data_IF_179880330973
#
_entry.id   IF_179880330973
#
_cell.length_a   1.000
_cell.length_b   1.000
_cell.length_c   1.000
_cell.angle_alpha   90.00
_cell.angle_beta   90.00
_cell.angle_gamma   90.00
#
_symmetry.space_group_name_H-M   'P 1'
#
loop_
_entity.id
_entity.type
_entity.pdbx_description
1 polymer ?
#
# COMPACT_ATOMS: atom_id res chain seq x y z
N UNK A 1 -22.53 -34.99 2.44
CA UNK A 1 -20.92 -34.56 2.49
C UNK A 1 -20.15 -35.24 2.15
N UNK A 2 -19.56 -34.47 1.40
CA UNK A 2 -18.08 -35.00 0.38
C UNK A 2 -16.77 -35.36 1.20
N UNK A 3 -16.07 -37.02 1.31
CA UNK A 3 -15.06 -37.25 2.22
C UNK A 3 -14.11 -36.18 2.78
N UNK A 4 -14.14 -34.90 1.70
CA UNK A 4 -12.97 -33.40 2.27
C UNK A 4 -13.58 -33.14 2.93
N UNK A 5 -15.14 -33.32 3.23
CA UNK A 5 -16.09 -31.86 4.15
C UNK A 5 -15.94 -33.12 5.20
N UNK A 6 -15.84 -33.99 4.99
CA UNK A 6 -16.49 -34.90 6.54
C UNK A 6 -14.37 -34.43 7.38
N UNK A 7 -13.25 -34.99 6.73
CA UNK A 7 -12.11 -34.68 7.26
C UNK A 7 -11.74 -33.73 7.80
N UNK A 8 -12.10 -32.18 7.00
CA UNK A 8 -12.36 -30.51 7.60
C UNK A 8 -12.74 -30.73 9.36
N UNK A 9 -13.89 -31.30 9.35
CA UNK A 9 -14.79 -31.00 10.46
C UNK A 9 -14.30 -32.15 11.55
N UNK A 10 -14.03 -33.05 10.87
CA UNK A 10 -13.01 -34.45 12.06
C UNK A 10 -11.76 -32.99 12.88
N UNK A 11 -10.92 -32.83 11.26
CA UNK A 11 -9.80 -31.95 11.99
C UNK A 11 -10.22 -30.60 13.02
N UNK A 12 -11.29 -29.73 12.50
CA UNK A 12 -12.08 -29.23 13.25
C UNK A 12 -12.36 -29.35 14.43
N UNK A 13 -13.53 -30.55 14.74
CA UNK A 13 -13.90 -30.78 16.15
C UNK A 13 -12.16 -31.56 17.01
N UNK A 14 -11.79 -32.08 16.38
CA UNK A 14 -10.27 -32.72 17.06
C UNK A 14 -9.27 -31.43 17.67
N UNK A 15 -9.25 -30.80 16.69
CA UNK A 15 -8.30 -28.89 17.29
C UNK A 15 -9.21 -28.52 18.50
N UNK A 16 -10.85 -28.05 17.97
CA UNK A 16 -11.61 -27.95 19.33
C UNK A 16 -11.51 -28.58 20.64
N UNK A 17 -11.26 -29.88 20.67
CA UNK A 17 -11.17 -30.98 21.94
C UNK A 17 -9.71 -30.39 22.15
N UNK A 18 -9.21 -29.80 21.90
CA UNK A 18 -7.50 -30.13 22.02
C UNK A 18 -7.32 -28.61 22.46
N UNK A 19 -8.12 -27.30 22.38
CA UNK A 19 -7.85 -26.15 23.06
C UNK A 19 -8.34 -26.29 24.47
N UNK A 20 -8.83 -26.89 24.87
CA UNK A 20 -9.43 -27.18 26.28
C UNK A 20 -8.11 -27.90 27.02
N UNK A 21 -7.15 -28.69 26.51
CA UNK A 21 -6.12 -29.11 27.52
C UNK A 21 -4.48 -28.14 27.52
N UNK A 22 -4.32 -27.82 28.29
CA UNK A 22 -3.06 -27.03 28.07
C UNK A 22 -1.82 -27.54 28.62
N UNK A 23 -1.39 -28.55 28.36
CA UNK A 23 -0.10 -29.63 28.27
C UNK A 23 0.05 -30.17 26.71
N UNK A 24 0.51 -29.61 26.13
CA UNK A 24 0.81 -30.91 25.07
C UNK A 24 2.23 -31.23 24.23
N UNK A 25 2.62 -32.66 24.15
CA UNK A 25 3.89 -32.63 23.83
C UNK A 25 4.29 -32.20 22.18
N UNK A 26 5.66 -31.88 22.01
CA UNK A 26 6.01 -30.79 20.49
C UNK A 26 5.45 -31.62 19.64
N UNK A 27 5.64 -33.13 19.81
CA UNK A 27 5.42 -34.06 18.78
C UNK A 27 3.88 -34.29 18.35
N UNK A 28 2.67 -34.03 18.86
CA UNK A 28 1.63 -33.60 19.11
C UNK A 28 0.84 -32.69 18.61
N UNK A 29 1.70 -31.41 18.57
CA UNK A 29 1.37 -30.22 18.04
C UNK A 29 1.68 -30.04 16.38
N UNK A 30 2.67 -30.69 16.15
CA UNK A 30 2.90 -30.77 15.05
C UNK A 30 2.01 -31.00 14.36
N UNK A 31 1.27 -32.71 14.46
CA UNK A 31 0.25 -33.49 14.21
C UNK A 31 -0.87 -32.41 13.96
N UNK A 32 -1.12 -32.17 14.61
CA UNK A 32 -2.05 -31.05 14.70
C UNK A 32 -2.70 -30.07 13.79
N UNK A 33 -1.41 -28.99 13.73
CA UNK A 33 -0.92 -27.70 13.04
C UNK A 33 -1.26 -28.51 11.45
N UNK A 34 -0.35 -30.03 10.98
CA UNK A 34 -0.26 -30.32 9.36
C UNK A 34 -2.01 -30.82 9.09
N UNK A 35 -2.57 -31.61 9.93
CA UNK A 35 -4.07 -31.57 9.93
C UNK A 35 -5.02 -30.50 9.67
N UNK A 36 -5.14 -29.60 10.00
CA UNK A 36 -5.54 -27.97 10.50
C UNK A 36 -4.95 -27.38 8.44
N UNK A 37 -3.78 -27.52 8.43
CA UNK A 37 -3.03 -27.33 7.37
C UNK A 37 -3.66 -28.05 5.67
N UNK A 38 -3.69 -29.31 5.65
CA UNK A 38 -4.58 -29.98 5.22
C UNK A 38 -6.12 -29.62 4.96
N UNK A 39 -6.54 -29.53 5.92
CA UNK A 39 -7.74 -28.80 5.77
C UNK A 39 -8.30 -27.45 5.14
N UNK A 40 -7.24 -26.57 5.37
CA UNK A 40 -7.34 -25.19 4.80
C UNK A 40 -6.81 -25.73 3.03
N UNK A 41 -5.74 -26.08 2.59
CA UNK A 41 -5.09 -26.82 1.43
C UNK A 41 -5.14 -27.88 1.09
N UNK A 42 -6.81 -28.28 0.24
CA UNK A 42 -6.78 -29.22 -0.19
C UNK A 42 -6.48 -29.97 -1.17
N UNK A 43 -5.13 -29.10 -2.02
CA UNK A 43 -4.92 -29.96 -2.96
C UNK A 43 -3.37 -29.18 -2.75
N UNK A 44 -2.40 -30.23 -3.69
CA UNK A 44 -1.12 -30.10 -3.80
C UNK A 44 -1.01 -28.51 -5.33
N UNK A 45 -2.03 -28.53 -5.65
CA UNK A 45 -1.59 -27.61 -7.07
C UNK A 45 -2.01 -26.53 -6.45
N UNK A 46 -2.87 -26.36 -5.65
CA UNK A 46 -3.40 -25.10 -5.18
C UNK A 46 -2.21 -24.23 -3.54
N UNK A 47 -1.22 -25.75 -3.28
CA UNK A 47 0.24 -25.73 -2.32
C UNK A 47 0.89 -24.61 -3.26
N UNK A 48 1.45 -25.46 -4.15
CA UNK A 48 2.40 -24.77 -5.38
C UNK A 48 2.01 -23.72 -5.82
N UNK A 49 0.49 -23.39 -6.39
CA UNK A 49 0.27 -22.63 -6.74
C UNK A 49 -0.10 -21.11 -5.60
N UNK A 50 0.04 -21.22 -4.18
CA UNK A 50 0.07 -20.34 -2.92
C UNK A 50 1.03 -19.80 -3.21
N UNK A 51 2.29 -20.85 -2.95
CA UNK A 51 3.24 -20.42 -3.05
C UNK A 51 3.68 -19.52 -3.91
N UNK A 52 4.06 -19.85 -5.32
CA UNK A 52 4.31 -19.48 -6.46
C UNK A 52 3.91 -18.30 -6.61
N UNK A 53 2.81 -17.75 -6.12
CA UNK A 53 1.85 -16.57 -6.11
C UNK A 53 3.03 -15.55 -5.21
N UNK A 54 2.58 -15.89 -3.60
CA UNK A 54 2.93 -15.28 -2.48
C UNK A 54 4.52 -15.09 -3.15
N UNK A 55 5.44 -15.96 -3.44
CA UNK A 55 7.00 -15.61 -3.32
C UNK A 55 6.98 -14.58 -5.03
N UNK A 56 6.60 -14.29 -5.89
CA UNK A 56 6.53 -13.87 -7.14
C UNK A 56 5.90 -11.86 -6.32
N UNK A 57 4.82 -12.05 -5.57
CA UNK A 57 4.51 -10.49 -4.89
C UNK A 57 5.18 -10.35 -4.20
N UNK A 58 5.99 -11.18 -3.21
CA UNK A 58 6.92 -10.76 -2.24
C UNK A 58 7.95 -9.97 -2.97
N UNK A 59 8.89 -11.06 -3.41
CA UNK A 59 9.89 -10.50 -4.64
C UNK A 59 9.71 -8.96 -6.10
N UNK A 60 8.36 -9.47 -6.27
CA UNK A 60 8.13 -7.63 -6.88
C UNK A 60 7.52 -6.49 -5.89
N UNK A 61 7.29 -7.11 -4.77
CA UNK A 61 6.58 -5.64 -3.72
C UNK A 61 8.13 -5.25 -3.58
N UNK A 62 9.23 -6.00 -3.00
CA UNK A 62 10.72 -6.17 -2.80
C UNK A 62 11.10 -4.97 -3.75
N UNK A 63 12.00 -5.62 -4.80
CA UNK A 63 12.23 -5.17 -6.29
C UNK A 63 11.63 -3.33 -5.98
N UNK A 64 10.26 -3.87 -6.60
CA UNK A 64 9.86 -2.24 -6.58
C UNK A 64 9.89 -1.14 -5.53
N UNK A 65 10.00 -1.46 -4.48
CA UNK A 65 9.96 -0.48 -3.28
C UNK A 65 11.33 -0.42 -3.07
N UNK A 66 12.20 -0.81 -2.99
CA UNK A 66 13.48 -1.01 -3.05
C UNK A 66 14.18 0.68 -4.02
N UNK A 67 14.02 -0.44 -5.09
CA UNK A 67 14.16 0.49 -6.18
C UNK A 67 13.66 1.83 -6.81
N UNK A 68 12.51 2.17 -5.61
CA UNK A 68 12.12 3.14 -5.88
C UNK A 68 12.48 4.12 -5.16
N UNK A 69 12.90 3.36 -3.79
CA UNK A 69 13.39 3.88 -2.39
C UNK A 69 14.99 4.78 -2.69
N UNK A 70 15.58 3.97 -3.31
CA UNK A 70 17.08 4.23 -3.80
C UNK A 70 16.76 5.59 -4.71
N UNK A 71 16.14 5.38 -5.81
CA UNK A 71 15.73 6.64 -6.77
C UNK A 71 15.17 7.83 -5.60
N UNK A 72 14.92 7.60 -4.96
CA UNK A 72 14.85 9.03 -4.16
C UNK A 72 15.67 9.61 -2.95
N UNK A 73 16.41 8.47 -2.81
CA UNK A 73 17.38 8.82 -1.95
C UNK A 73 18.76 9.28 -2.90
N UNK A 74 19.17 9.16 -4.08
CA UNK A 74 20.17 9.15 -5.10
C UNK A 74 20.17 10.77 -5.48
N UNK A 75 18.92 11.28 -5.20
CA UNK A 75 18.56 13.16 -5.44
C UNK A 75 18.15 13.40 -4.49
N UNK A 76 19.10 14.85 -3.64
CA UNK A 76 19.17 15.72 -3.08
C UNK A 76 18.23 16.66 -3.20
N UNK A 77 17.92 16.86 -4.91
CA UNK A 77 17.17 17.93 -5.31
C UNK A 77 15.45 17.56 -4.52
N UNK A 78 15.40 16.43 -5.04
CA UNK A 78 14.25 15.45 -4.65
C UNK A 78 13.84 15.89 -2.90
N UNK A 79 15.25 15.13 -2.40
CA UNK A 79 14.88 14.71 -0.84
C UNK A 79 13.73 15.96 -0.42
N UNK A 80 13.48 16.64 -0.11
CA UNK A 80 12.80 17.84 0.65
C UNK A 80 11.95 18.27 0.30
N UNK A 81 10.99 17.46 -0.78
CA UNK A 81 9.64 17.99 -1.62
C UNK A 81 8.75 16.78 -0.63
N UNK A 82 7.26 17.50 -0.24
CA UNK A 82 6.34 16.97 0.56
C UNK A 82 5.99 15.10 -0.03
N UNK A 83 5.73 16.03 -1.23
CA UNK A 83 5.41 14.77 -2.22
C UNK A 83 6.34 13.31 -2.21
N UNK A 84 7.27 13.26 -1.91
CA UNK A 84 8.76 12.42 -2.06
C UNK A 84 9.08 11.85 -0.54
N UNK A 85 8.70 12.87 0.36
CA UNK A 85 8.90 12.16 1.86
C UNK A 85 7.76 11.37 2.13
N UNK A 86 6.25 11.95 1.81
CA UNK A 86 5.12 10.65 2.00
C UNK A 86 5.66 9.19 1.17
N UNK A 87 6.03 9.85 -0.07
CA UNK A 87 6.16 8.60 -0.62
C UNK A 87 7.59 7.72 -0.67
N UNK A 88 8.22 7.95 0.77
CA UNK A 88 9.22 7.26 1.63
C UNK A 88 8.32 6.82 2.55
N UNK A 89 7.81 7.38 2.92
CA UNK A 89 6.92 6.88 4.22
C UNK A 89 5.94 5.67 4.21
N UNK A 90 5.49 5.83 2.39
CA UNK A 90 4.40 4.65 1.54
C UNK A 90 5.24 3.31 1.52
N UNK A 91 6.38 3.25 1.26
CA UNK A 91 7.29 2.52 0.61
C UNK A 91 8.04 1.40 2.30
N UNK A 92 8.10 2.26 3.34
CA UNK A 92 9.10 1.63 4.25
C UNK A 92 7.48 1.34 4.88
N UNK A 93 6.29 1.35 5.10
CA UNK A 93 4.93 0.67 5.41
C UNK A 93 4.90 -0.41 4.36
N UNK A 94 4.68 -0.19 3.31
CA UNK A 94 4.58 -1.03 2.57
C UNK A 94 5.81 -2.59 2.78
N UNK A 95 6.90 -2.16 2.64
CA UNK A 95 7.92 -3.07 2.74
C UNK A 95 7.70 -3.72 4.13
N UNK A 96 7.28 -2.91 5.03
CA UNK A 96 7.41 -3.60 6.60
C UNK A 96 6.12 -5.00 6.16
N UNK A 97 4.57 -4.18 5.61
CA UNK A 97 3.59 -5.00 5.50
C UNK A 97 4.25 -6.39 4.72
N UNK A 98 4.97 -6.31 3.52
CA UNK A 98 5.13 -7.78 2.17
C UNK A 98 5.81 -8.60 3.34
N UNK A 99 7.48 -8.14 4.14
CA UNK A 99 7.95 -9.02 5.03
C UNK A 99 6.94 -9.38 6.39
N UNK A 100 6.23 -8.91 6.89
CA UNK A 100 5.53 -9.33 8.38
C UNK A 100 4.11 -10.76 7.68
N UNK A 101 3.75 -10.11 6.55
CA UNK A 101 2.70 -10.93 5.88
C UNK A 101 3.56 -12.01 5.24
N UNK A 102 4.66 -12.29 3.98
CA UNK A 102 4.82 -13.12 3.03
C UNK A 102 5.92 -14.16 3.83
N UNK A 103 6.62 -13.67 4.54
CA UNK A 103 7.55 -14.39 5.11
C UNK A 103 6.57 -15.65 6.63
N UNK A 104 5.90 -15.12 7.11
CA UNK A 104 5.48 -16.52 8.00
C UNK A 104 4.58 -17.14 6.67
N UNK A 105 3.60 -16.42 5.77
CA UNK A 105 3.01 -17.15 5.18
C UNK A 105 4.04 -18.11 4.56
N UNK A 106 5.18 -18.08 3.77
CA UNK A 106 5.71 -19.19 3.09
C UNK A 106 6.52 -20.03 4.26
N UNK A 107 6.80 -20.13 5.16
CA UNK A 107 7.33 -20.66 6.11
C UNK A 107 5.86 -21.64 6.50
N UNK A 108 4.65 -20.98 7.25
CA UNK A 108 3.54 -21.93 7.54
C UNK A 108 3.46 -23.03 5.95
N UNK A 109 3.71 -22.71 4.61
CA UNK A 109 3.11 -23.23 3.40
C UNK A 109 4.42 -24.22 3.30
N UNK A 110 5.08 -24.18 3.31
CA UNK A 110 6.98 -24.96 3.26
C UNK A 110 7.05 -26.22 4.49
N UNK A 111 6.67 -26.09 5.07
CA UNK A 111 6.44 -26.93 6.74
C UNK A 111 5.06 -27.32 6.28
N UNK A 112 4.15 -26.82 6.11
CA UNK A 112 2.83 -28.00 5.92
C UNK A 112 2.64 -27.49 7.17
N UNK A 113 2.48 -26.44 8.24
CA UNK A 113 2.20 -26.42 9.49
C UNK A 113 1.49 -25.33 9.62
N UNK A 114 0.28 -24.73 10.50
CA UNK A 114 -0.19 -23.85 10.96
C UNK A 114 0.29 -23.03 11.87
N UNK A 115 0.03 -21.39 11.95
CA UNK A 115 0.96 -20.58 12.68
C UNK A 115 0.18 -21.04 14.46
N UNK A 116 1.28 -20.51 15.40
CA UNK A 116 1.36 -21.06 16.95
C UNK A 116 0.77 -19.54 17.46
N UNK A 117 -0.30 -19.47 18.08
CA UNK A 117 -0.23 -18.09 19.19
C UNK A 117 0.53 -18.42 19.97
N UNK A 118 1.83 -17.50 19.86
CA UNK A 118 3.23 -16.74 20.36
C UNK A 118 2.98 -15.40 20.61
N UNK A 119 4.67 -14.72 21.63
CA UNK A 119 4.74 -13.96 21.50
C UNK A 119 5.14 -12.46 19.72
N UNK A 120 5.85 -14.48 19.35
CA UNK A 120 5.66 -13.62 17.70
C UNK A 120 4.59 -13.57 17.04
N UNK A 121 3.80 -14.00 17.29
CA UNK A 121 2.14 -14.07 16.79
C UNK A 121 1.59 -12.74 16.87
N UNK A 122 1.64 -11.70 18.08
CA UNK A 122 1.56 -10.75 18.67
C UNK A 122 1.90 -9.56 18.38
N UNK A 123 3.82 -9.66 18.28
CA UNK A 123 4.39 -8.95 17.47
C UNK A 123 4.09 -8.69 15.75
N UNK A 124 3.85 -9.72 15.55
CA UNK A 124 3.41 -9.83 13.84
C UNK A 124 2.17 -8.68 13.64
N UNK A 125 1.42 -9.28 14.36
CA UNK A 125 -0.37 -8.47 14.58
C UNK A 125 0.05 -7.30 14.84
N UNK A 126 0.85 -6.97 15.75
CA UNK A 126 0.99 -5.25 15.58
C UNK A 126 2.03 -4.66 14.76
N UNK A 127 3.00 -5.45 14.19
CA UNK A 127 3.51 -4.51 12.61
C UNK A 127 2.63 -4.79 11.46
N UNK A 128 1.95 -5.75 11.17
CA UNK A 128 1.41 -5.65 9.99
C UNK A 128 0.12 -4.80 10.70
N UNK A 129 -0.46 -4.14 12.00
CA UNK A 129 -1.53 -3.33 12.04
C UNK A 129 -0.66 -1.57 11.69
N UNK A 130 0.12 -1.97 12.21
CA UNK A 130 0.70 -0.42 12.48
C UNK A 130 1.21 0.03 10.46
N UNK A 131 1.74 -1.14 9.88
CA UNK A 131 2.11 -0.73 8.91
C UNK A 131 0.78 -0.41 8.09
N UNK A 132 -0.34 -1.36 7.87
CA UNK A 132 -1.76 -0.85 7.41
C UNK A 132 -2.06 0.51 7.81
N UNK A 133 -1.99 0.71 8.83
CA UNK A 133 -3.18 2.22 9.44
C UNK A 133 -1.44 2.81 8.86
N UNK A 134 -0.17 2.70 9.43
CA UNK A 134 0.55 3.81 8.01
C UNK A 134 0.50 3.90 6.68
N UNK A 135 0.08 3.05 6.17
CA UNK A 135 0.22 3.40 4.69
C UNK A 135 -1.25 3.93 3.93
N UNK A 136 -2.34 3.67 5.34
CA UNK A 136 -3.77 4.52 5.00
C UNK A 136 -3.55 5.97 5.70
N UNK A 137 -2.89 6.67 6.56
CA UNK A 137 -2.56 7.92 6.97
C UNK A 137 -1.64 7.91 5.77
N UNK A 138 -0.65 7.69 5.62
CA UNK A 138 0.17 8.28 4.29
C UNK A 138 -0.59 8.58 3.15
N UNK A 139 -1.39 7.55 2.26
CA UNK A 139 -2.53 7.74 1.06
C UNK A 139 -3.48 9.07 1.48
N UNK A 140 -3.71 9.26 2.67
CA UNK A 140 -4.57 9.98 3.25
C UNK A 140 -4.26 11.57 3.35
N UNK A 141 -2.39 11.56 3.81
CA UNK A 141 -1.76 13.08 3.38
C UNK A 141 -1.27 12.91 2.41
N UNK A 142 -0.88 12.13 1.50
CA UNK A 142 -0.66 12.77 -0.19
C UNK A 142 -2.01 13.25 -0.89
N UNK A 143 -3.39 12.68 -0.36
CA UNK A 143 -4.54 13.08 -1.04
C UNK A 143 -4.53 14.94 -0.28
N UNK A 144 -4.35 14.81 0.82
CA UNK A 144 -4.24 16.07 1.91
C UNK A 144 -3.76 17.07 1.17
N UNK A 145 -2.40 17.03 1.19
CA UNK A 145 -0.88 18.01 0.28
C UNK A 145 -1.63 18.14 -1.10
N UNK A 146 -2.05 17.20 -2.07
CA UNK A 146 -2.41 17.62 -3.17
C UNK A 146 -3.81 18.58 -2.84
N UNK A 147 -4.94 18.16 -2.04
CA UNK A 147 -5.94 19.25 -2.38
C UNK A 147 -5.42 20.51 -1.51
N UNK A 148 -4.52 20.97 -0.69
CA UNK A 148 -3.67 21.82 -0.11
C UNK A 148 -2.87 22.84 -1.21
N UNK A 149 -2.26 21.92 -1.91
CA UNK A 149 -1.77 22.53 -3.61
C UNK A 149 -2.27 23.37 -4.23
N UNK A 150 -3.79 22.36 -4.66
CA UNK A 150 -4.37 22.78 -5.74
C UNK A 150 -5.38 23.94 -5.44
N UNK A 151 -5.99 23.99 -3.97
CA UNK A 151 -6.83 25.16 -3.41
C UNK A 151 -5.83 26.46 -2.36
N UNK A 152 -5.04 26.41 -2.18
CA UNK A 152 -3.88 27.28 -1.77
C UNK A 152 -2.59 27.20 -2.06
N UNK A 153 -2.20 26.95 -3.83
CA UNK A 153 -0.86 27.61 -4.65
C UNK A 153 0.20 28.23 -4.51
N UNK A 154 -0.57 29.77 -4.22
CA UNK A 154 0.41 30.73 -3.96
C UNK A 154 0.57 30.57 -2.06
N UNK A 155 0.15 30.06 -1.14
CA UNK A 155 0.38 30.20 0.24
C UNK A 155 0.83 28.05 1.00
N UNK A 156 1.14 27.46 -0.60
CA UNK A 156 1.41 25.99 -0.25
C UNK A 156 3.19 26.19 0.37
N UNK A 157 3.95 26.91 -0.59
CA UNK A 157 5.25 26.69 0.30
C UNK A 157 5.79 27.23 1.51
N UNK A 158 4.24 28.39 2.12
CA UNK A 158 4.53 28.58 3.29
C UNK A 158 3.46 27.64 4.61
N UNK A 159 2.47 27.31 4.08
CA UNK A 159 2.08 26.36 5.00
C UNK A 159 2.83 24.97 5.11
N UNK A 160 3.53 24.30 3.74
CA UNK A 160 4.11 23.18 3.89
C UNK A 160 5.68 23.58 4.12
N UNK A 161 5.95 23.71 5.19
CA UNK A 161 7.24 23.91 5.77
C UNK A 161 7.67 22.67 6.14
N UNK A 162 9.25 21.98 6.15
CA UNK A 162 10.21 21.26 6.36
C UNK A 162 9.89 20.79 7.91
N UNK A 163 9.56 21.26 8.50
CA UNK A 163 9.70 21.59 9.91
C UNK A 163 8.02 20.74 10.55
N UNK A 164 6.82 21.59 9.80
CA UNK A 164 5.88 20.99 10.11
C UNK A 164 5.64 19.62 8.81
N UNK A 165 6.15 19.17 7.84
CA UNK A 165 6.36 18.07 7.47
C UNK A 165 6.38 16.73 8.00
N UNK A 166 7.74 17.36 8.78
CA UNK A 166 8.17 16.30 10.23
C UNK A 166 7.59 15.65 11.23
N UNK A 167 6.67 17.32 11.68
CA UNK A 167 5.34 17.23 12.39
C UNK A 167 4.32 15.81 12.48
N UNK A 168 3.90 16.36 10.91
CA UNK A 168 2.89 15.52 10.30
C UNK A 168 3.43 13.77 9.91
N UNK A 169 4.82 14.03 9.44
CA UNK A 169 5.55 12.05 9.88
C UNK A 169 5.19 11.72 11.47
N UNK A 170 5.66 12.34 12.39
CA UNK A 170 6.09 11.67 13.51
C UNK A 170 4.19 11.84 13.85
N UNK A 171 3.31 12.30 14.07
CA UNK A 171 1.71 12.01 13.95
C UNK A 171 1.65 11.26 13.15
N UNK A 172 1.86 10.87 11.91
CA UNK A 172 0.96 9.69 11.43
C UNK A 172 1.71 8.49 12.03
N UNK A 173 3.20 8.27 12.17
CA UNK A 173 3.64 6.93 13.20
C UNK A 173 2.69 6.86 14.46
N UNK A 174 2.63 7.80 15.36
CA UNK A 174 2.33 7.99 16.74
C UNK A 174 0.82 7.52 16.50
N UNK A 175 -0.24 7.90 15.63
CA UNK A 175 -1.48 7.71 15.24
C UNK A 175 -1.72 6.26 15.00
N UNK A 176 -1.11 5.96 14.21
CA UNK A 176 -0.39 4.28 13.84
C UNK A 176 0.09 3.36 14.46
N UNK A 177 0.81 3.86 15.62
CA UNK A 177 1.33 2.87 17.28
C UNK A 177 -0.02 3.34 18.12
N UNK A 178 -0.64 3.87 18.18
CA UNK A 178 -1.50 4.32 19.21
C UNK A 178 -2.91 3.58 18.77
N UNK A 179 -3.41 3.16 17.55
CA UNK A 179 -4.08 2.59 16.72
C UNK A 179 -4.20 1.22 17.39
N UNK A 180 -2.79 0.53 16.52
CA UNK A 180 -1.79 -0.48 16.64
C UNK A 180 -1.86 -1.21 18.17
N UNK A 181 -1.19 -0.21 19.01
CA UNK A 181 -1.42 -0.37 20.48
C UNK A 181 -2.64 -0.65 21.24
N UNK A 182 -3.58 0.05 21.06
CA UNK A 182 -5.28 0.09 21.27
C UNK A 182 -5.29 -1.55 21.71
N UNK A 183 -5.35 -2.18 19.91
CA UNK A 183 -5.71 -3.32 19.40
C UNK A 183 -5.25 -4.28 20.36
N UNK A 184 -4.21 -4.23 20.36
CA UNK A 184 -2.56 -5.08 21.05
C UNK A 184 -3.08 -4.96 22.47
N UNK A 185 -3.14 -3.88 22.82
CA UNK A 185 -3.14 -3.70 24.44
C UNK A 185 -4.72 -5.22 24.94
N UNK A 186 -5.74 -4.50 24.27
CA UNK A 186 -7.07 -5.28 24.27
C UNK A 186 -6.73 -7.09 23.69
N UNK A 187 -5.93 -7.47 23.15
CA UNK A 187 -5.51 -8.76 22.88
C UNK A 187 -4.81 -8.95 24.60
N UNK A 188 -3.60 -8.49 25.05
CA UNK A 188 -3.28 -8.90 25.60
C UNK A 188 -3.72 -8.88 27.03
N UNK A 189 -4.73 -8.18 27.22
CA UNK A 189 -5.33 -7.51 28.60
C UNK A 189 -6.48 -9.57 28.55
N UNK A 190 -7.07 -9.76 27.10
CA UNK A 190 -7.94 -10.89 27.17
C UNK A 190 -7.58 -12.21 27.77
N UNK A 191 -6.67 -12.25 28.41
CA UNK A 191 -6.07 -13.60 28.68
C UNK A 191 -5.76 -14.34 27.75
N UNK A 192 -4.74 -14.06 26.83
CA UNK A 192 -4.50 -14.40 26.14
C UNK A 192 -3.60 -16.27 26.20
N UNK A 193 -3.94 -17.10 25.79
CA UNK A 193 -3.51 -18.47 26.23
C UNK A 193 -2.05 -18.75 25.65
N UNK A 194 -1.16 -18.32 25.52
CA UNK A 194 -0.17 -18.90 24.90
C UNK A 194 -0.18 -20.60 24.42
N UNK A 195 0.46 -20.63 23.40
CA UNK A 195 0.85 -22.06 22.91
C UNK A 195 -0.67 -22.95 22.38
N UNK A 196 -1.57 -21.97 21.74
CA UNK A 196 -2.38 -22.74 21.15
C UNK A 196 -2.53 -22.23 19.79
N UNK A 197 -3.01 -23.15 19.28
CA UNK A 197 -2.79 -23.31 17.32
C UNK A 197 -4.00 -22.76 16.81
N UNK A 198 -3.39 -22.07 15.64
CA UNK A 198 -4.10 -20.82 14.88
C UNK A 198 -4.88 -21.80 13.63
N UNK A 199 -5.81 -21.22 13.09
CA UNK A 199 -6.25 -21.96 11.53
C UNK A 199 -6.17 -21.14 10.50
N UNK A 200 -5.01 -20.87 10.62
CA UNK A 200 -3.55 -20.07 9.78
C UNK A 200 -2.93 -19.58 9.14
N UNK A 201 -2.14 -18.96 8.15
CA UNK A 201 -0.90 -19.14 7.76
C UNK A 201 -0.08 -17.11 8.65
N UNK A 202 -0.75 -16.76 9.00
CA UNK A 202 -0.57 -15.11 9.60
C UNK A 202 -1.36 -15.08 10.48
N UNK A 203 -0.86 -14.01 11.92
CA UNK A 203 -1.03 -13.32 12.84
C UNK A 203 -2.90 -12.66 12.84
N UNK A 204 -3.79 -13.36 12.57
CA UNK A 204 -5.54 -12.35 11.80
C UNK A 204 -5.86 -12.03 13.16
N UNK A 205 -7.06 -10.77 12.88
CA UNK A 205 -7.66 -10.79 13.70
C UNK A 205 -8.22 -11.32 14.47
N UNK A 206 -9.18 -12.29 13.54
CA UNK A 206 -10.23 -13.02 13.81
C UNK A 206 -9.59 -14.12 14.42
N UNK A 207 -8.15 -14.85 14.33
CA UNK A 207 -7.92 -15.94 14.91
C UNK A 207 -7.34 -15.84 15.76
N UNK A 208 -7.32 -14.58 16.67
CA UNK A 208 -6.54 -13.92 17.61
C UNK A 208 -7.39 -13.81 18.41
N UNK A 209 -8.46 -13.49 17.99
CA UNK A 209 -10.36 -13.48 18.58
C UNK A 209 -10.61 -14.41 18.87
N UNK A 210 -10.69 -15.67 18.20
CA UNK A 210 -10.89 -16.66 18.81
C UNK A 210 -10.59 -17.38 19.98
N UNK A 211 -8.81 -17.48 20.48
CA UNK A 211 -8.20 -18.01 21.42
C UNK A 211 -8.44 -16.71 22.58
N UNK A 212 -9.54 -15.99 22.78
CA UNK A 212 -9.98 -15.31 24.01
C UNK A 212 -10.97 -15.68 24.73
N UNK A 213 -10.66 -15.37 26.05
CA UNK A 213 -12.13 -16.19 27.15
C UNK A 213 -13.00 -15.17 27.00
N UNK A 214 -12.60 -13.75 26.79
CA UNK A 214 -13.55 -12.60 26.92
C UNK A 214 -13.75 -12.27 25.58
N UNK A 215 -14.11 -12.37 24.61
CA UNK A 215 -14.09 -12.69 23.35
C UNK A 215 -14.91 -11.34 22.66
N UNK A 216 -16.68 -10.90 23.21
CA UNK A 216 -17.83 -10.52 22.82
C UNK A 216 -17.34 -9.13 22.84
N UNK A 217 -15.96 -8.63 23.74
CA UNK A 217 -16.28 -7.25 23.79
C UNK A 217 -15.34 -6.86 22.95
N UNK A 218 -14.33 -7.32 23.24
CA UNK A 218 -13.28 -7.68 21.96
C UNK A 218 -13.63 -7.47 21.37
N UNK A 219 -14.14 -8.40 20.39
CA UNK A 219 -14.89 -8.59 19.15
C UNK A 219 -15.69 -7.19 18.77
N UNK A 220 -16.44 -6.86 19.63
CA UNK A 220 -17.32 -5.57 19.55
C UNK A 220 -16.35 -4.46 19.41
N UNK A 221 -15.69 -4.39 20.26
CA UNK A 221 -14.62 -2.96 20.01
C UNK A 221 -14.10 -3.04 18.79
N UNK A 222 -13.11 -4.04 18.04
CA UNK A 222 -12.60 -3.98 17.30
C UNK A 222 -13.22 -3.80 16.09
N UNK A 223 -14.27 -4.75 16.18
CA UNK A 223 -15.44 -4.23 14.90
C UNK A 223 -15.70 -2.41 14.56
N UNK A 224 -16.04 -2.08 15.66
CA UNK A 224 -16.37 -0.53 15.98
C UNK A 224 -15.39 0.26 15.59
N UNK A 225 -13.93 -0.50 16.22
CA UNK A 225 -12.81 0.62 15.83
C UNK A 225 -12.02 0.81 14.08
N UNK A 226 -12.25 -0.45 14.22
CA UNK A 226 -12.32 -1.17 12.26
C UNK A 226 -13.14 -0.19 11.39
N UNK A 227 -14.39 -0.04 11.57
CA UNK A 227 -15.46 0.46 11.11
C UNK A 227 -14.94 1.79 11.04
N UNK A 228 -14.99 2.21 12.14
CA UNK A 228 -15.23 4.00 12.63
C UNK A 228 -13.54 4.79 11.41
N UNK A 229 -12.54 3.79 11.91
CA UNK A 229 -10.94 4.43 11.14
C UNK A 229 -11.51 4.18 9.52
N UNK A 230 -12.12 2.78 8.95
CA UNK A 230 -12.46 3.11 7.48
C UNK A 230 -13.06 4.25 7.13
N UNK A 231 -14.38 4.30 8.10
CA UNK A 231 -15.21 5.80 7.84
C UNK A 231 -14.79 6.85 8.07
N UNK A 232 -14.07 7.14 8.81
CA UNK A 232 -13.34 8.31 8.79
C UNK A 232 -12.14 8.44 7.44
N UNK A 233 -11.47 7.65 7.12
CA UNK A 233 -10.45 7.75 5.84
C UNK A 233 -11.59 7.84 4.74
N UNK A 234 -12.37 7.16 4.28
CA UNK A 234 -13.40 7.45 3.41
C UNK A 234 -13.85 8.67 3.47
N UNK A 235 -14.48 9.44 4.83
CA UNK A 235 -15.03 10.74 4.78
C UNK A 235 -14.39 11.84 4.31
N UNK A 236 -12.82 11.68 4.65
CA UNK A 236 -11.39 12.61 4.68
C UNK A 236 -10.95 12.36 2.86
N UNK A 237 -10.84 11.12 2.51
CA UNK A 237 -10.68 11.09 1.69
C UNK A 237 -11.90 11.73 0.37
N UNK A 238 -12.73 10.97 0.50
CA UNK A 238 -13.78 11.73 -0.26
C UNK A 238 -14.16 13.00 -0.90
N UNK A 239 -13.99 14.02 0.49
CA UNK A 239 -14.28 15.04 0.80
C UNK A 239 -12.86 15.75 -0.09
N UNK A 240 -12.06 15.24 0.28
CA UNK A 240 -10.72 16.11 -0.73
C UNK A 240 -10.88 16.07 -2.27
N UNK A 241 -11.18 14.55 -2.68
CA UNK A 241 -10.83 14.18 -4.04
C UNK A 241 -12.33 14.84 -4.40
N UNK A 242 -13.30 14.79 -3.82
CA UNK A 242 -15.02 15.37 -4.34
C UNK A 242 -14.65 16.94 -4.74
N UNK A 243 -13.71 18.00 -3.89
CA UNK A 243 -13.19 19.09 -3.74
C UNK A 243 -12.34 19.65 -4.58
N UNK A 244 -11.55 18.35 -4.67
CA UNK A 244 -10.56 18.79 -6.03
C UNK A 244 -11.36 18.02 -7.51
N UNK A 245 -12.48 17.51 -7.40
CA UNK A 245 -13.11 17.43 -9.23
C UNK A 245 -13.78 18.26 -9.23
N UNK A 246 -14.55 18.87 -8.02
CA UNK A 246 -15.21 20.03 -8.14
C UNK A 246 -14.24 21.33 -8.83
N UNK A 247 -13.32 21.56 -8.38
CA UNK A 247 -12.51 22.56 -9.02
C UNK A 247 -11.94 22.57 -10.54
N UNK A 248 -11.48 21.33 -10.66
CA UNK A 248 -11.16 20.54 -11.56
C UNK A 248 -12.64 20.88 -12.68
N UNK A 249 -13.69 20.85 -12.37
CA UNK A 249 -15.10 20.89 -13.13
C UNK A 249 -15.81 22.82 -13.75
N UNK A 250 -14.78 23.36 -12.70
CA UNK A 250 -15.44 24.92 -12.52
C UNK A 250 -14.42 25.40 -13.37
N UNK A 251 -13.14 24.61 -13.88
CA UNK A 251 -12.02 25.62 -14.71
C UNK A 251 -12.37 25.02 -15.83
N UNK A 252 -13.44 25.56 -16.47
CA UNK A 252 -13.53 25.20 -17.87
C UNK A 252 -12.86 26.63 -19.10
N UNK A 253 -11.50 26.37 -18.98
CA UNK A 253 -10.55 27.18 -20.03
C UNK A 253 -10.90 26.56 -21.42
N UNK A 254 -11.08 27.27 -22.49
CA UNK A 254 -11.64 26.99 -23.85
C UNK A 254 -11.17 25.83 -24.59
N UNK A 255 -10.30 24.85 -23.86
CA UNK A 255 -9.31 24.06 -24.50
C UNK A 255 -10.25 22.71 -23.73
N UNK A 256 -10.91 21.83 -24.55
CA UNK A 256 -11.54 21.10 -24.08
C UNK A 256 -10.87 19.67 -24.11
N UNK A 257 -9.70 19.61 -24.61
CA UNK A 257 -9.09 18.47 -24.56
C UNK A 257 -8.08 18.06 -23.01
N UNK A 258 -7.70 19.24 -22.51
CA UNK A 258 -6.52 19.07 -21.12
C UNK A 258 -7.69 18.74 -19.98
N UNK A 259 -8.70 18.86 -20.15
CA UNK A 259 -9.59 18.30 -19.11
C UNK A 259 -9.81 17.42 -18.86
N UNK A 260 -10.32 16.31 -19.56
CA UNK A 260 -10.36 14.80 -19.74
C UNK A 260 -8.57 14.31 -18.77
N UNK A 261 -7.67 14.44 -18.96
CA UNK A 261 -6.45 14.47 -18.28
C UNK A 261 -6.52 14.18 -16.95
N UNK A 262 -6.99 15.22 -16.69
CA UNK A 262 -7.59 15.82 -15.10
C UNK A 262 -7.91 14.85 -14.23
N UNK A 263 -9.20 14.74 -15.02
CA UNK A 263 -10.25 14.14 -14.75
C UNK A 263 -9.52 12.36 -14.36
N UNK A 264 -9.09 12.03 -15.25
CA UNK A 264 -8.20 10.64 -15.47
C UNK A 264 -7.24 10.27 -13.91
N UNK A 265 -6.36 11.53 -13.94
CA UNK A 265 -5.50 11.52 -12.40
C UNK A 265 -6.70 11.76 -11.54
N UNK A 266 -7.30 11.83 -11.06
CA UNK A 266 -8.02 12.17 -10.17
C UNK A 266 -8.87 10.69 -9.95
N UNK A 267 -9.17 10.05 -10.53
CA UNK A 267 -10.06 8.65 -11.01
C UNK A 267 -8.96 7.76 -10.50
N UNK A 268 -7.30 7.30 -11.30
CA UNK A 268 -6.68 6.63 -10.12
C UNK A 268 -6.12 6.97 -9.61
N UNK A 269 -6.06 8.04 -8.61
CA UNK A 269 -6.09 8.06 -7.01
C UNK A 269 -7.02 7.91 -6.40
N UNK A 270 -8.64 7.87 -7.00
CA UNK A 270 -9.47 7.03 -6.23
C UNK A 270 -9.14 5.76 -5.79
N UNK A 271 -8.74 5.05 -7.45
CA UNK A 271 -9.12 3.66 -7.48
C UNK A 271 -7.47 3.54 -6.67
N UNK A 272 -6.92 3.62 -6.50
CA UNK A 272 -5.58 3.07 -5.60
C UNK A 272 -6.24 3.12 -4.42
N UNK A 273 -7.00 4.26 -4.27
CA UNK A 273 -7.04 4.40 -2.64
C UNK A 273 -8.38 3.10 -1.78
N UNK A 274 -8.98 3.22 -2.97
CA UNK A 274 -10.50 1.77 -2.66
C UNK A 274 -9.73 0.60 -2.79
N UNK A 275 -8.33 0.30 -3.78
CA UNK A 275 -7.86 -0.44 -3.72
C UNK A 275 -7.07 -0.90 -2.46
N UNK A 276 -6.76 0.36 -1.69
CA UNK A 276 -5.74 0.02 -0.10
C UNK A 276 -6.53 -0.07 0.54
N UNK A 277 -8.04 0.24 0.59
CA UNK A 277 -9.05 -0.22 1.57
C UNK A 277 -9.69 -1.41 1.53
N UNK A 278 -9.56 -1.91 0.31
CA UNK A 278 -10.29 -3.38 0.36
C UNK A 278 -10.32 -4.27 1.04
N UNK A 279 -8.95 -4.49 1.49
CA UNK A 279 -8.50 -5.57 2.36
C UNK A 279 -9.14 -5.74 3.68
N UNK A 280 -8.65 -4.35 3.93
CA UNK A 280 -9.87 -4.41 5.36
C UNK A 280 -11.08 -4.05 5.30
N UNK A 281 -11.88 -3.52 4.13
CA UNK A 281 -13.07 -3.75 4.32
C UNK A 281 -13.65 -5.24 4.35
N UNK A 282 -13.11 -5.94 3.28
CA UNK A 282 -13.21 -7.82 3.37
C UNK A 282 -13.35 -8.16 4.69
N UNK A 283 -11.93 -7.81 5.48
CA UNK A 283 -11.93 -7.91 7.18
C UNK A 283 -12.91 -7.90 7.93
N UNK A 284 -13.32 -6.69 7.38
CA UNK A 284 -14.48 -5.84 8.38
C UNK A 284 -15.83 -6.63 8.25
N UNK A 285 -16.15 -7.26 6.93
CA UNK A 285 -17.20 -8.08 6.42
C UNK A 285 -17.18 -9.50 6.90
N UNK A 286 -15.92 -9.99 6.95
CA UNK A 286 -15.69 -11.20 7.41
C UNK A 286 -16.00 -11.60 8.64
N UNK A 287 -15.32 -10.34 9.99
CA UNK A 287 -15.64 -10.44 11.37
C UNK A 287 -17.51 -10.30 11.74
N UNK A 288 -18.04 -9.46 10.52
CA UNK A 288 -19.48 -9.84 10.58
C UNK A 288 -20.51 -10.68 10.46
N UNK A 289 -19.64 -11.98 10.26
CA UNK A 289 -20.77 -13.22 10.24
C UNK A 289 -20.74 -14.08 8.67
N UNK A 290 -19.90 -13.33 8.08
CA UNK A 290 -19.18 -14.03 6.74
C UNK A 290 -18.01 -14.37 6.09
N UNK A 291 -18.56 -16.00 6.90
CA UNK A 291 -17.21 -16.92 6.44
C UNK A 291 -17.10 -16.64 5.26
N UNK A 292 -15.69 -15.92 5.43
CA UNK A 292 -14.41 -16.11 4.23
C UNK A 292 -13.71 -17.02 4.08
N UNK A 293 -14.16 -18.66 3.61
CA UNK A 293 -13.51 -19.66 4.46
C UNK A 293 -11.77 -19.76 3.92
N UNK A 294 -11.36 -18.43 3.29
CA UNK A 294 -10.16 -18.64 2.72
C UNK A 294 -8.92 -17.89 3.23
N UNK A 295 -8.06 -18.00 4.05
CA UNK A 295 -7.49 -17.68 4.46
C UNK A 295 -5.74 -16.80 3.59
N UNK A 296 -6.07 -18.15 2.58
CA UNK A 296 -4.70 -17.67 1.22
C UNK A 296 -5.37 -16.47 0.25
N UNK A 297 -6.60 -16.67 0.73
CA UNK A 297 -7.09 -15.08 -0.10
C UNK A 297 -6.89 -13.89 0.63
N UNK A 298 -7.29 -14.41 1.69
CA UNK A 298 -7.07 -13.05 2.91
C UNK A 298 -5.62 -12.28 2.64
N UNK A 299 -4.32 -13.18 2.22
CA UNK A 299 -2.75 -12.89 2.61
C UNK A 299 -3.13 -12.56 1.05
N UNK A 300 -2.86 -12.90 -0.25
CA UNK A 300 -3.02 -12.36 -1.27
C UNK A 300 -3.45 -11.13 -2.08
N UNK A 301 -4.90 -10.86 -1.20
CA UNK A 301 -5.35 -9.59 -1.13
C UNK A 301 -4.30 -8.60 -0.47
N UNK A 302 -4.09 -8.92 0.53
CA UNK A 302 -3.50 -7.73 1.90
C UNK A 302 -1.89 -7.51 1.01
N UNK A 303 -2.03 -8.48 0.22
CA UNK A 303 -0.19 -8.12 -0.49
C UNK A 303 0.03 -7.29 -2.11
N UNK A 304 -1.35 -7.61 -2.86
CA UNK A 304 -1.71 -6.69 -3.54
C UNK A 304 -1.52 -4.69 -3.48
N UNK A 305 -1.88 -4.79 -2.30
CA UNK A 305 -1.65 -3.00 -2.47
C UNK A 305 -0.30 -2.70 -2.17
N UNK A 306 0.66 -3.11 -1.30
CA UNK A 306 2.52 -2.52 -1.71
C UNK A 306 2.83 -2.73 -2.95
N UNK A 307 2.40 -4.09 -4.10
CA UNK A 307 2.37 -4.30 -5.15
C UNK A 307 2.06 -2.81 -6.42
N UNK A 308 1.00 -2.36 -5.98
CA UNK A 308 0.38 -1.27 -6.65
C UNK A 308 1.14 -0.13 -6.41
N UNK A 309 1.04 -0.14 -5.53
CA UNK A 309 1.42 1.50 -5.22
C UNK A 309 2.74 2.25 -5.15
N UNK A 310 3.64 1.68 -4.74
CA UNK A 310 5.01 2.25 -5.44
C UNK A 310 4.91 1.88 -7.28
N UNK A 311 4.01 1.27 -7.94
CA UNK A 311 4.03 0.83 -9.66
C UNK A 311 3.34 2.74 -9.91
N UNK A 312 2.71 3.01 -9.15
CA UNK A 312 1.27 4.04 -9.47
C UNK A 312 1.80 5.40 -9.22
N UNK A 313 2.35 5.30 -8.10
CA UNK A 313 3.47 6.70 -7.87
C UNK A 313 4.43 6.99 -8.11
N UNK A 314 5.20 5.76 -8.49
CA UNK A 314 6.63 5.82 -9.17
C UNK A 314 6.35 6.61 -10.40
N UNK A 315 5.33 5.86 -11.38
CA UNK A 315 4.99 5.88 -13.40
C UNK A 315 4.72 7.53 -12.86
N UNK A 316 4.00 7.92 -12.03
CA UNK A 316 3.38 8.85 -11.94
C UNK A 316 4.43 10.15 -11.72
N UNK A 317 5.46 9.90 -10.73
CA UNK A 317 6.36 10.59 -10.65
C UNK A 317 7.60 10.42 -11.55
N UNK A 318 8.25 9.52 -13.06
CA UNK A 318 8.72 9.32 -13.66
C UNK A 318 8.88 10.33 -14.42
N UNK A 319 8.05 11.59 -14.67
CA UNK A 319 8.31 12.39 -15.41
C UNK A 319 8.73 13.41 -14.92
N UNK A 320 9.07 13.22 -13.79
CA UNK A 320 9.86 14.56 -13.09
C UNK A 320 11.19 13.90 -12.87
N UNK A 321 11.40 12.44 -12.15
CA UNK A 321 12.78 12.04 -12.02
C UNK A 321 13.29 11.26 -13.24
N UNK A 322 12.77 11.04 -14.60
CA UNK A 322 13.31 10.95 -15.96
C UNK A 322 14.44 12.26 -16.17
N UNK A 323 13.60 13.39 -15.82
CA UNK A 323 13.96 14.85 -16.41
C UNK A 323 15.56 14.94 -15.64
N UNK A 324 15.33 14.72 -14.31
CA UNK A 324 16.56 14.48 -13.11
C UNK A 324 17.32 13.72 -13.20
N UNK A 325 17.29 12.37 -14.12
CA UNK A 325 18.21 11.32 -14.11
C UNK A 325 19.26 12.06 -15.21
N UNK A 326 18.66 12.55 -16.42
CA UNK A 326 19.04 12.69 -17.83
C UNK A 326 19.64 13.80 -17.72
N UNK A 327 19.37 15.16 -16.66
CA UNK A 327 19.65 16.22 -16.12
C UNK A 327 20.98 15.46 -15.62
N UNK A 328 20.77 14.77 -14.66
CA UNK A 328 22.31 14.45 -14.01
C UNK A 328 23.41 13.97 -14.95
N UNK A 329 23.38 13.22 -16.32
CA UNK A 329 23.99 12.61 -17.16
C UNK A 329 24.65 13.88 -17.89
N UNK A 330 24.21 14.79 -17.81
CA UNK A 330 24.45 16.10 -19.03
C UNK A 330 25.19 17.21 -18.58
N UNK A 331 25.38 17.53 -17.48
CA UNK A 331 25.87 18.80 -16.78
C UNK A 331 26.73 18.06 -15.70
N UNK A 332 28.40 18.20 -16.01
CA UNK A 332 29.54 18.57 -14.83
C UNK A 332 29.54 20.08 -16.21
N UNK A 333 29.81 20.61 -15.82
CA UNK A 333 29.91 21.99 -15.78
C UNK A 333 28.81 22.93 -16.34
N UNK A 334 27.77 23.75 -15.56
CA UNK A 334 27.38 25.20 -15.12
C UNK A 334 26.65 25.13 -14.00
N UNK A 335 27.15 25.31 -13.29
CA UNK A 335 26.82 25.91 -11.90
C UNK A 335 27.00 27.26 -11.81
N UNK A 336 25.87 28.66 -12.42
CA UNK A 336 25.15 29.85 -11.30
C UNK A 336 24.73 29.94 -12.48
N UNK A 337 23.37 30.59 -11.20
CA UNK A 337 22.13 31.53 -12.06
C UNK A 337 21.65 31.20 -12.70
N UNK A 338 20.28 29.96 -12.75
CA UNK A 338 19.34 30.42 -13.08
C UNK A 338 17.95 30.34 -11.81
N UNK A 339 17.09 30.98 -12.19
CA UNK A 339 15.49 30.86 -11.46
C UNK A 339 15.14 29.70 -11.68
N UNK A 340 14.25 29.13 -10.23
CA UNK A 340 13.72 27.96 -9.73
C UNK A 340 12.51 28.03 -10.55
N UNK A 341 12.38 27.49 -11.86
CA UNK A 341 10.88 26.88 -12.77
C UNK A 341 10.89 25.43 -13.66
N UNK A 342 10.97 24.67 -12.60
CA UNK A 342 10.60 23.34 -12.77
C UNK A 342 9.00 23.45 -12.87
N UNK A 343 8.47 23.73 -14.31
CA UNK A 343 7.71 23.50 -14.78
C UNK A 343 7.04 22.10 -14.85
N UNK A 344 6.67 21.51 -13.69
CA UNK A 344 5.33 20.68 -13.55
C UNK A 344 4.38 20.60 -12.48
N UNK A 345 3.36 20.89 -13.28
CA UNK A 345 2.09 20.66 -12.45
C UNK A 345 1.68 22.08 -12.37
N UNK A 346 0.13 22.12 -13.43
CA UNK A 346 -1.12 22.90 -13.28
C UNK A 346 -0.54 24.80 -12.98
N UNK A 347 -0.19 25.50 -13.80
CA UNK A 347 -0.11 26.82 -13.75
C UNK A 347 -2.03 27.32 -13.91
N UNK A 348 -2.31 27.84 -13.27
CA UNK A 348 -2.98 28.97 -13.35
C UNK A 348 -2.46 30.04 -13.68
N UNK A 349 -2.78 30.22 -14.56
CA UNK A 349 -2.50 32.03 -15.15
C UNK A 349 -3.28 33.12 -14.89
N UNK A 350 -3.97 33.54 -13.76
CA UNK A 350 -4.16 35.08 -13.70
C UNK A 350 -3.55 35.72 -14.53
N UNK A 351 -4.31 36.94 -15.29
CA UNK A 351 -3.69 37.78 -16.03
C UNK A 351 -3.80 38.75 -15.79
N UNK A 352 -2.46 39.58 -15.95
CA UNK A 352 -3.02 41.40 -16.42
C UNK A 352 -1.76 41.42 -17.95
N UNK A 353 -2.56 41.47 -18.33
CA UNK A 353 -2.17 42.78 -19.80
C UNK A 353 -0.84 42.85 -20.10
N UNK A 354 -0.73 42.51 -21.77
CA UNK A 354 0.19 43.32 -22.19
C UNK A 354 0.97 42.64 -23.29
N UNK A 355 1.64 41.82 -24.17
CA UNK A 355 1.87 42.42 -25.56
C UNK A 355 2.36 41.17 -26.11
N UNK A 356 2.44 40.95 -27.17
CA UNK A 356 2.40 39.85 -28.14
C UNK A 356 3.35 38.59 -28.27
N UNK A 357 3.43 37.78 -28.54
CA UNK A 357 4.40 36.85 -29.38
C UNK A 357 3.31 35.60 -29.66
N UNK A 358 3.61 35.34 -30.79
CA UNK A 358 2.98 34.18 -31.22
C UNK A 358 3.88 32.82 -30.97
N UNK A 359 3.25 31.21 -30.44
CA UNK A 359 3.70 30.37 -29.72
C UNK A 359 2.97 28.96 -29.48
N UNK A 360 3.01 28.51 -30.86
CA UNK A 360 2.02 27.61 -31.10
C UNK A 360 2.77 26.13 -30.10
N UNK A 361 2.99 25.42 -29.17
CA UNK A 361 3.42 24.80 -28.15
C UNK A 361 2.48 23.61 -28.26
N UNK A 362 2.35 22.59 -29.15
CA UNK A 362 1.45 21.26 -29.34
C UNK A 362 2.50 20.46 -28.53
N UNK A 363 1.75 19.60 -27.88
CA UNK A 363 2.02 18.62 -27.36
C UNK A 363 2.05 17.23 -28.21
N UNK A 364 2.86 17.16 -28.83
CA UNK A 364 3.65 16.22 -29.41
C UNK A 364 4.84 15.20 -29.46
N UNK A 365 5.29 15.55 -28.37
CA UNK A 365 6.65 14.82 -28.02
C UNK A 365 7.07 13.70 -27.28
N UNK A 366 5.85 12.60 -27.22
CA UNK A 366 6.71 11.47 -26.16
C UNK A 366 6.87 10.72 -27.04
N UNK A 367 6.20 9.93 -28.45
CA UNK A 367 5.88 9.55 -29.49
C UNK A 367 6.79 9.58 -30.64
N UNK A 368 7.07 10.93 -31.23
CA UNK A 368 7.54 11.75 -31.94
C UNK A 368 9.43 11.46 -31.89
N UNK A 369 10.32 11.67 -30.54
CA UNK A 369 11.61 11.63 -30.20
C UNK A 369 11.44 10.19 -29.98
N UNK A 370 10.94 9.19 -29.89
CA UNK A 370 11.85 7.75 -29.76
C UNK A 370 11.44 7.47 -31.34
N UNK A 371 10.85 7.89 -32.29
CA UNK A 371 11.13 7.33 -33.67
C UNK A 371 12.16 8.19 -34.39
N UNK A 372 11.86 9.26 -33.76
CA UNK A 372 13.50 10.14 -34.67
C UNK A 372 14.59 9.78 -34.01
N UNK A 373 15.04 9.45 -32.71
CA UNK A 373 16.04 8.58 -32.20
C UNK A 373 16.33 6.99 -32.87
N UNK A 374 15.21 6.56 -33.11
CA UNK A 374 15.30 5.24 -33.49
C UNK A 374 15.74 4.89 -35.22
N UNK A 375 15.31 6.46 -36.40
CA UNK A 375 15.49 6.49 -37.12
C UNK A 375 17.26 6.88 -37.73
N UNK A 376 17.57 7.62 -36.48
CA UNK A 376 18.91 8.47 -36.75
C UNK A 376 19.90 6.85 -36.10
N UNK A 377 19.57 6.61 -35.41
CA UNK A 377 20.41 5.28 -35.23
C UNK A 377 20.86 4.47 -36.09
N UNK A 378 19.27 4.13 -36.93
CA UNK A 378 19.62 3.45 -38.34
C UNK A 378 20.37 3.81 -39.57
N UNK A 379 20.38 5.36 -39.34
CA UNK A 379 20.67 6.57 -40.51
C UNK A 379 22.55 6.32 -40.25
N UNK A 380 22.81 5.99 -38.98
CA UNK A 380 24.59 6.20 -38.60
C UNK A 380 25.42 5.01 -38.53
N UNK A 381 24.57 3.36 -38.68
CA UNK A 381 24.90 1.85 -38.71
C UNK A 381 25.08 1.71 -40.45
N UNK A 382 24.51 2.59 -41.20
CA UNK A 382 24.53 1.60 -42.58
C UNK A 382 24.72 3.08 -43.66
N UNK A 383 26.16 3.81 -43.98
CA UNK A 383 25.47 4.72 -44.82
C UNK A 383 25.86 4.26 -46.35
N UNK A 384 26.11 2.91 -47.13
CA UNK A 384 26.24 2.50 -48.14
C UNK A 384 25.10 1.65 -48.49
N UNK A 385 23.61 1.81 -48.09
CA UNK A 385 22.35 0.98 -48.96
C UNK A 385 21.47 2.44 -49.44
N UNK A 386 21.68 3.41 -49.98
CA UNK A 386 20.61 3.68 -50.83
C UNK A 386 21.82 5.00 -52.15
#
# INVERSE_FOLDING_TARGET
MNSSQKKQVDCKNFAELSFSKSQISVQWRSEVTSCLFWSIIYNEFLLNLSIFTILILFTFSLVVNIYLLLGLEHSEALSWNPRYVLLKNLIVSDLLLTVMISLPALHCLLWHETLIFNFRCIAQYFTIAVATLGSLLTITSMALESFVYTCHGIHYLGIMTNMRLYCFMILIWLLALAGAGSSTTLVLMGRANFGRILAGFVCEPEDVQAQLEASNYFETFNKIFIGSVLFLFLLVFSFSYGRMYQIARQVQQPFQQENAHARCTIFFYFAIFLLQLFPSIINLITMFGRDVDNHIYMIMLSLVPPCVNPVAYGIRNRCTLYYYFNASDSDSDIVDHAPFQVHLGFYFHASDSDSDIVGHASFQTCHGHLLSALLQSIHSSHPHLF
#
